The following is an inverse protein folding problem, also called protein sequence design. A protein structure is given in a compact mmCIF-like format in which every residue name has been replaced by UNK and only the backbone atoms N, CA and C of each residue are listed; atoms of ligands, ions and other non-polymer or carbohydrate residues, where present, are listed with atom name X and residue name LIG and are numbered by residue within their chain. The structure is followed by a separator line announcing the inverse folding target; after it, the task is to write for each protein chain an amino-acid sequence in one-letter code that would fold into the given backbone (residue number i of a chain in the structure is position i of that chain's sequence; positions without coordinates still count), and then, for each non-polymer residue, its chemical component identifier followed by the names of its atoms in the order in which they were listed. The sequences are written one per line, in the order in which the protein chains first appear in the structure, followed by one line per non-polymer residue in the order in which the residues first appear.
data_IF_176522704129
#
_entry.id   IF_176522704129
#
_cell.length_a   1.000
_cell.length_b   1.000
_cell.length_c   1.000
_cell.angle_alpha   90.00
_cell.angle_beta   90.00
_cell.angle_gamma   90.00
#
_symmetry.space_group_name_H-M   'P 1'
#
loop_
_entity.id
_entity.type
_entity.pdbx_description
1 polymer ?
#
# COMPACT_ATOMS: atom_id res chain seq x y z
N UNK A 1 -4.11 -54.22 14.09
CA UNK A 1 -4.22 -53.40 12.50
C UNK A 1 -4.50 -52.13 13.56
N UNK A 2 -3.39 -50.93 13.67
CA UNK A 2 -3.66 -49.65 13.99
C UNK A 2 -3.77 -48.65 12.88
N UNK A 3 -4.40 -48.03 12.43
CA UNK A 3 -4.76 -46.82 11.28
C UNK A 3 -3.74 -45.66 11.60
N UNK A 4 -2.59 -45.40 11.27
CA UNK A 4 -2.46 -43.61 11.26
C UNK A 4 -2.58 -42.70 10.45
N UNK A 5 -3.83 -42.02 11.12
CA UNK A 5 -4.14 -40.62 10.36
C UNK A 5 -2.62 -39.93 9.91
N UNK A 6 -2.44 -40.02 8.66
CA UNK A 6 -1.35 -38.76 8.83
C UNK A 6 -1.92 -37.67 8.66
N UNK A 7 -1.29 -36.80 9.28
CA UNK A 7 -1.10 -34.96 9.26
C UNK A 7 -1.20 -34.20 7.88
N UNK A 8 -1.80 -34.28 7.17
CA UNK A 8 -2.24 -33.50 6.09
C UNK A 8 -1.55 -31.87 6.71
N UNK A 9 -0.22 -31.40 6.38
CA UNK A 9 0.50 -30.51 6.38
C UNK A 9 -0.01 -29.61 5.17
N UNK A 10 -0.37 -28.38 5.74
CA UNK A 10 -1.07 -27.56 4.31
C UNK A 10 -0.23 -26.88 4.26
N UNK A 11 0.76 -26.63 3.25
CA UNK A 11 1.72 -25.31 2.80
C UNK A 11 0.41 -24.55 3.01
N UNK A 12 0.50 -23.25 3.25
CA UNK A 12 -0.19 -22.02 2.63
C UNK A 12 0.31 -21.67 1.78
N UNK A 13 -0.09 -21.95 0.78
CA UNK A 13 0.70 -21.25 -0.77
C UNK A 13 -0.15 -19.77 -0.79
N UNK A 14 0.65 -18.85 -0.02
CA UNK A 14 0.08 -17.63 -0.95
C UNK A 14 0.67 -17.01 -1.76
N UNK A 15 0.03 -17.10 -2.94
CA UNK A 15 -0.10 -16.40 -4.29
C UNK A 15 0.51 -15.40 -4.30
N UNK A 16 1.89 -15.04 -4.78
CA UNK A 16 2.29 -14.10 -4.74
C UNK A 16 1.96 -13.55 -6.57
N UNK A 17 1.36 -12.43 -6.52
CA UNK A 17 1.00 -12.49 -7.73
C UNK A 17 2.61 -11.61 -8.78
N UNK A 18 3.14 -11.30 -9.71
CA UNK A 18 4.56 -10.86 -9.67
C UNK A 18 3.68 -9.54 -10.86
N UNK A 19 4.22 -8.58 -10.99
CA UNK A 19 4.21 -7.63 -12.12
C UNK A 19 5.03 -6.65 -12.27
N UNK A 20 5.25 -6.39 -13.10
CA UNK A 20 6.53 -5.52 -13.85
C UNK A 20 6.29 -4.01 -14.57
N UNK A 21 6.57 -2.58 -13.39
CA UNK A 21 6.64 -1.30 -14.12
C UNK A 21 7.73 -1.09 -14.47
N UNK A 22 8.00 -0.01 -15.33
CA UNK A 22 9.28 0.37 -15.93
C UNK A 22 8.52 2.04 -15.99
N UNK A 23 9.11 2.78 -14.46
CA UNK A 23 9.15 3.94 -14.14
C UNK A 23 7.45 4.09 -13.38
N UNK A 24 7.43 5.32 -12.48
CA UNK A 24 6.84 6.01 -11.69
C UNK A 24 5.53 5.33 -12.05
N UNK A 25 4.63 4.84 -11.14
CA UNK A 25 3.44 4.21 -11.48
C UNK A 25 2.48 6.05 -11.70
N UNK A 26 1.78 6.21 -12.71
CA UNK A 26 1.21 7.71 -12.93
C UNK A 26 0.01 8.08 -11.79
N UNK A 27 0.32 9.31 -11.17
CA UNK A 27 -0.62 9.38 -10.09
C UNK A 27 -2.08 9.70 -10.83
N UNK A 28 -3.52 9.02 -9.87
CA UNK A 28 -4.80 8.90 -10.30
C UNK A 28 -5.68 10.45 -11.05
N UNK A 29 -6.00 10.47 -12.56
CA UNK A 29 -6.55 11.60 -12.92
C UNK A 29 -7.86 11.44 -13.01
N UNK A 30 -8.59 12.30 -13.68
CA UNK A 30 -10.21 12.50 -13.68
C UNK A 30 -10.30 11.41 -14.91
N UNK A 31 -11.03 9.56 -14.85
CA UNK A 31 -11.03 8.49 -15.79
C UNK A 31 -11.23 7.51 -15.13
N UNK A 32 -10.66 6.72 -15.93
CA UNK A 32 -10.41 4.66 -15.86
C UNK A 32 -9.21 5.19 -15.08
N UNK A 33 -9.20 4.39 -13.74
CA UNK A 33 -8.31 4.20 -12.70
C UNK A 33 -8.02 3.20 -12.71
N UNK A 34 -7.04 2.41 -13.31
CA UNK A 34 -6.56 0.79 -13.71
C UNK A 34 -5.66 0.59 -12.94
N UNK A 35 -4.12 1.44 -13.56
CA UNK A 35 -2.94 1.17 -12.63
C UNK A 35 -2.51 2.46 -12.22
N UNK A 36 -2.41 3.19 -10.87
CA UNK A 36 -2.30 4.81 -10.71
C UNK A 36 -2.93 4.76 -9.15
N UNK A 37 -1.86 5.82 -8.77
CA UNK A 37 -1.91 6.18 -7.08
C UNK A 37 -2.66 7.39 -6.86
N UNK A 38 -3.35 6.95 -6.24
CA UNK A 38 -4.71 8.08 -5.72
C UNK A 38 -3.74 9.04 -4.73
N UNK A 39 -3.23 8.52 -3.40
CA UNK A 39 -2.68 9.11 -2.03
C UNK A 39 -1.88 8.41 -2.00
N UNK A 40 -0.89 8.67 -0.78
CA UNK A 40 0.22 8.45 0.00
C UNK A 40 -0.02 6.67 0.35
N UNK A 41 -1.53 6.16 0.40
CA UNK A 41 -2.04 4.74 0.87
C UNK A 41 -2.31 4.05 0.17
N UNK A 42 -3.09 4.79 -0.64
CA UNK A 42 -4.26 4.23 -1.88
C UNK A 42 -3.66 4.54 -3.28
N UNK A 43 -4.26 3.26 -3.59
CA UNK A 43 -3.76 3.17 -5.62
C UNK A 43 -4.71 1.69 -6.01
N UNK A 44 -4.66 2.28 -7.20
CA UNK A 44 -5.12 0.91 -8.02
C UNK A 44 -3.85 0.40 -9.02
N UNK A 45 -4.58 -0.93 -8.69
CA UNK A 45 -3.43 -2.02 -9.55
C UNK A 45 -4.24 -2.71 -10.38
N UNK A 46 -4.31 -2.82 -11.92
CA UNK A 46 -5.33 -3.86 -12.68
C UNK A 46 -6.48 -4.10 -12.35
N UNK A 47 -6.88 -2.60 -12.04
CA UNK A 47 -8.60 -2.41 -11.88
C UNK A 47 -8.96 -2.49 -10.23
N UNK A 48 -8.12 -3.41 -9.40
CA UNK A 48 -8.46 -3.20 -7.77
C UNK A 48 -7.88 -2.23 -7.29
N UNK A 49 -8.46 -1.97 -6.16
CA UNK A 49 -8.06 -0.64 -5.51
C UNK A 49 -7.44 -1.28 -4.22
N UNK A 50 -6.56 -0.91 -4.13
CA UNK A 50 -5.50 -1.16 -2.58
C UNK A 50 -5.45 -0.42 -1.74
N UNK A 51 -5.28 -0.57 -0.47
CA UNK A 51 -4.73 0.22 0.34
C UNK A 51 -3.74 -0.45 1.62
N UNK A 52 -3.04 0.27 1.72
CA UNK A 52 -1.29 -0.02 2.39
C UNK A 52 -2.06 -0.50 3.68
N UNK A 53 -1.74 -1.40 3.99
CA UNK A 53 -1.98 -2.35 5.66
C UNK A 53 -0.71 -1.39 6.75
N UNK A 54 -1.46 -1.38 7.59
CA UNK A 54 -0.46 -0.89 8.68
C UNK A 54 0.22 0.54 8.69
N UNK A 55 0.03 1.58 8.00
CA UNK A 55 0.14 2.74 7.83
C UNK A 55 -1.25 3.59 6.85
N UNK A 56 -0.91 5.12 7.88
CA UNK A 56 -2.35 5.81 7.59
C UNK A 56 -0.90 7.26 6.91
N UNK A 57 -1.66 7.72 5.66
CA UNK A 57 -0.81 8.97 5.09
C UNK A 57 -1.48 10.42 5.50
N UNK A 58 -0.66 11.52 6.23
CA UNK A 58 -1.26 12.55 5.40
C UNK A 58 -2.63 12.78 4.29
N UNK A 59 -3.71 13.60 4.33
CA UNK A 59 -4.53 13.53 3.36
C UNK A 59 -4.39 14.70 2.32
N UNK A 60 -4.53 14.67 1.40
CA UNK A 60 -4.39 15.66 0.14
C UNK A 60 -5.28 16.87 0.23
N UNK A 61 -6.63 16.33 0.71
CA UNK A 61 -7.26 17.11 1.72
C UNK A 61 -7.52 17.88 3.07
N UNK A 62 -6.10 17.93 3.78
CA UNK A 62 -5.39 17.90 4.58
C UNK A 62 -6.40 19.35 5.64
N UNK A 63 -6.40 19.26 6.81
CA UNK A 63 -7.05 20.46 7.60
C UNK A 63 -5.90 21.58 7.61
N UNK A 64 -4.70 20.98 7.21
CA UNK A 64 -3.15 22.54 7.37
C UNK A 64 -2.49 22.15 6.12
N UNK A 65 -1.78 23.05 5.63
CA UNK A 65 -0.78 23.29 4.71
C UNK A 65 0.55 22.07 4.97
N UNK A 66 1.08 21.79 5.90
CA UNK A 66 2.09 21.23 6.21
C UNK A 66 1.26 19.31 5.79
N UNK A 67 0.11 19.44 6.21
CA UNK A 67 -0.24 17.87 6.27
C UNK A 67 -0.69 17.02 4.55
N UNK A 68 -1.11 18.85 3.99
CA UNK A 68 -1.07 18.61 2.17
C UNK A 68 0.32 18.53 1.66
N UNK A 69 1.14 19.17 2.09
CA UNK A 69 2.58 19.13 1.65
C UNK A 69 3.09 17.39 1.65
N UNK A 70 3.04 17.62 3.34
CA UNK A 70 3.07 16.05 3.23
C UNK A 70 2.46 14.59 2.49
N UNK A 71 1.07 14.95 2.17
CA UNK A 71 0.08 14.22 1.06
C UNK A 71 0.88 13.84 -0.36
N UNK A 72 1.12 15.27 -0.43
CA UNK A 72 1.83 15.33 -2.14
C UNK A 72 3.32 14.21 -1.85
N UNK A 73 3.92 14.65 -1.26
CA UNK A 73 5.22 13.80 -1.28
C UNK A 73 4.91 12.28 -0.56
N UNK A 74 4.15 12.14 -0.10
CA UNK A 74 3.69 10.50 0.36
C UNK A 74 2.88 10.07 -1.29
N UNK A 75 2.63 10.88 -2.00
CA UNK A 75 1.85 10.22 -3.33
C UNK A 75 2.90 9.91 -4.52
N UNK A 76 3.93 10.88 -4.62
CA UNK A 76 4.98 10.82 -5.28
C UNK A 76 5.81 9.68 -4.60
N UNK A 77 6.08 9.31 -3.46
CA UNK A 77 6.97 8.26 -2.86
C UNK A 77 6.53 6.96 -3.77
N UNK A 78 5.30 6.84 -2.85
CA UNK A 78 4.92 5.97 -3.27
C UNK A 78 4.53 5.35 -4.95
N UNK A 79 4.34 6.55 -5.37
CA UNK A 79 4.35 6.48 -7.06
C UNK A 79 5.74 5.77 -8.06
N UNK A 80 6.56 6.71 -6.91
CA UNK A 80 8.33 6.03 -7.52
C UNK A 80 8.45 4.58 -7.08
N UNK A 81 8.45 4.53 -5.71
CA UNK A 81 8.17 2.76 -5.22
C UNK A 81 7.46 2.07 -6.33
N UNK A 82 6.15 1.97 -6.30
CA UNK A 82 5.47 1.23 -7.02
C UNK A 82 6.16 1.27 -8.55
N UNK A 83 7.32 1.74 -9.29
CA UNK A 83 7.31 1.85 -10.49
C UNK A 83 8.87 1.36 -10.43
N UNK A 84 9.47 0.56 -9.46
CA UNK A 84 10.74 0.35 -9.76
C UNK A 84 11.45 -0.74 -10.36
N UNK A 85 9.97 -1.97 -10.64
CA UNK A 85 9.90 -2.91 -11.19
C UNK A 85 8.73 -4.48 -10.49
N UNK A 86 9.39 -4.90 -10.37
CA UNK A 86 8.40 -6.36 -9.84
C UNK A 86 8.07 -6.07 -8.39
N UNK A 87 6.60 -6.19 -8.76
CA UNK A 87 5.76 -6.10 -7.23
C UNK A 87 5.49 -7.18 -6.68
N UNK A 88 5.68 -7.48 -5.50
CA UNK A 88 5.34 -8.70 -4.52
C UNK A 88 4.07 -7.88 -3.71
N UNK A 89 2.86 -8.65 -3.35
CA UNK A 89 2.18 -8.41 -2.78
C UNK A 89 1.44 -9.34 -1.41
N UNK A 90 1.02 -8.89 -0.88
CA UNK A 90 0.18 -10.04 0.44
C UNK A 90 -0.98 -9.11 0.74
N UNK A 91 -2.42 -9.68 0.73
CA UNK A 91 -3.76 -9.35 0.53
C UNK A 91 -4.51 -9.61 1.82
N UNK A 92 -5.18 -9.02 2.70
CA UNK A 92 -5.65 -9.37 4.07
C UNK A 92 -6.83 -9.05 4.25
N UNK A 93 -8.13 -8.96 2.80
CA UNK A 93 -9.44 -9.11 3.20
C UNK A 93 -9.57 -7.54 2.52
N UNK A 94 -10.80 -7.04 2.84
CA UNK A 94 -11.44 -5.79 2.41
C UNK A 94 -11.43 -4.97 3.50
N UNK A 95 -11.45 -3.34 3.67
CA UNK A 95 -11.75 -2.82 4.65
C UNK A 95 -13.56 -2.35 4.37
N UNK A 96 -13.92 -1.32 5.00
CA UNK A 96 -15.21 -0.84 5.14
C UNK A 96 -15.56 -0.23 3.97
N UNK A 97 -14.72 -0.07 3.36
CA UNK A 97 -15.05 0.89 2.05
C UNK A 97 -14.63 -0.09 0.89
N UNK A 98 -14.53 -1.13 1.08
CA UNK A 98 -13.98 -2.22 -0.19
C UNK A 98 -13.34 -2.02 -1.00
N UNK A 99 -12.10 -1.59 -0.01
CA UNK A 99 -10.21 -1.39 -0.57
C UNK A 99 -9.55 -2.56 -0.14
N UNK A 100 -9.15 -3.59 -0.90
CA UNK A 100 -8.27 -4.30 -0.88
C UNK A 100 -7.14 -4.26 -0.17
N UNK A 101 -7.03 -4.55 1.54
CA UNK A 101 -6.22 -4.25 2.17
C UNK A 101 -4.82 -4.84 1.58
N UNK A 102 -3.30 -4.78 1.84
CA UNK A 102 -1.98 -4.95 1.11
C UNK A 102 -0.97 -4.44 1.66
N UNK A 103 -0.30 -5.54 1.84
CA UNK A 103 1.16 -5.55 2.12
C UNK A 103 1.66 -5.62 0.34
N UNK A 104 2.48 -4.71 0.01
CA UNK A 104 3.43 -4.27 -1.57
C UNK A 104 4.90 -4.11 -1.41
N UNK A 105 5.11 -4.34 -1.36
CA UNK A 105 7.02 -4.91 -1.81
C UNK A 105 7.49 -4.61 -3.64
N UNK A 106 8.41 -3.69 -3.67
CA UNK A 106 9.33 -3.37 -4.41
C UNK A 106 10.89 -3.67 -4.41
N UNK A 107 11.66 -4.10 -5.13
CA UNK A 107 12.91 -3.92 -4.80
C UNK A 107 13.28 -4.41 -3.46
N UNK A 108 12.52 -5.36 -3.06
CA UNK A 108 12.81 -6.11 -1.86
C UNK A 108 12.36 -5.06 -0.56
N UNK A 109 12.24 -3.99 -0.89
CA UNK A 109 11.71 -3.03 0.08
C UNK A 109 9.84 -2.89 0.06
N UNK A 110 9.11 -2.65 1.52
CA UNK A 110 8.03 -2.78 1.38
C UNK A 110 7.51 -1.03 1.27
N UNK A 111 6.72 -0.78 0.76
CA UNK A 111 6.07 0.48 0.59
C UNK A 111 5.79 1.20 2.05
N UNK A 112 4.63 0.54 3.10
CA UNK A 112 4.19 0.97 4.14
C UNK A 112 5.73 1.15 5.27
N UNK A 113 6.67 0.28 5.38
CA UNK A 113 8.02 0.44 5.45
C UNK A 113 8.62 1.93 5.43
N UNK A 114 8.66 2.12 3.75
CA UNK A 114 9.07 3.09 2.87
C UNK A 114 8.85 4.40 3.40
N UNK A 115 7.28 4.72 3.70
CA UNK A 115 7.02 5.50 3.92
C UNK A 115 6.76 6.27 5.31
N UNK A 116 7.01 5.14 6.28
CA UNK A 116 7.03 5.15 7.64
C UNK A 116 8.36 5.77 8.07
N UNK A 117 9.82 5.57 6.77
CA UNK A 117 11.17 5.94 7.44
C UNK A 117 11.28 7.11 7.09
N UNK A 118 10.33 7.37 5.62
CA UNK A 118 10.52 8.81 5.53
C UNK A 118 9.67 9.92 6.14
N UNK A 119 9.32 9.60 7.22
CA UNK A 119 8.20 10.40 8.10
C UNK A 119 7.26 10.94 6.93
N UNK A 120 6.96 10.19 5.84
CA UNK A 120 5.77 10.28 4.58
C UNK A 120 4.49 9.35 5.56
N UNK A 121 4.61 8.83 6.15
CA UNK A 121 3.24 8.04 7.39
C UNK A 121 3.41 7.71 8.29
N UNK A 122 2.57 7.70 9.24
CA UNK A 122 2.00 7.73 10.49
C UNK A 122 1.49 5.45 10.94
N UNK A 123 2.05 4.65 11.95
CA UNK A 123 1.23 3.72 11.89
C UNK A 123 -0.33 3.80 12.04
N UNK A 124 -0.76 3.36 11.73
CA UNK A 124 -2.15 2.51 11.91
C UNK A 124 -2.80 1.48 12.91
N UNK A 125 -3.33 1.74 13.65
CA UNK A 125 -4.55 2.86 13.91
C UNK A 125 -3.94 4.35 14.56
N UNK A 126 -2.74 3.56 15.45
CA UNK A 126 -2.49 4.55 16.86
C UNK A 126 -1.41 5.37 16.70
N UNK A 127 -0.87 5.28 16.03
CA UNK A 127 0.50 6.34 15.63
C UNK A 127 -0.09 7.80 15.80
N UNK A 128 1.54 8.39 16.42
CA UNK A 128 0.85 10.07 16.76
C UNK A 128 1.44 10.49 15.24
N UNK A 129 -0.29 11.63 15.03
CA UNK A 129 -0.25 12.27 13.74
C UNK A 129 0.72 13.11 14.51
N UNK A 130 2.39 14.03 13.22
CA UNK A 130 2.30 14.71 13.56
C UNK A 130 2.52 16.15 12.00
N UNK A 131 1.64 15.69 11.40
CA UNK A 131 1.64 16.51 10.42
C UNK A 131 0.30 17.94 10.18
N UNK A 132 -0.22 18.16 11.49
CA UNK A 132 -0.52 19.66 11.83
C UNK A 132 -0.55 20.17 12.92
N UNK A 133 0.38 20.88 13.80
CA UNK A 133 -0.01 21.54 14.85
C UNK A 133 -1.45 21.43 15.93
N UNK A 134 -1.91 21.01 16.24
CA UNK A 134 -2.88 21.10 17.46
C UNK A 134 -2.84 21.87 17.74
#
# INVERSE_FOLDING_TARGET
MKYHAGTVSFLAITAVAVWFFTGPMPICSFGSRYSCVVDGDTFWLEGTKYRLKGVDTPEMKGKCSNERRLAERASEALSAHLGQGELKLQTFGEDRFGRTLVKISSDGQDAGQMLLDKKLARQWPDGQKFWCDN
#
